data_IF_846263464651
#
_entry.id   IF_846263464651
#
_cell.length_a   1.000
_cell.length_b   1.000
_cell.length_c   1.000
_cell.angle_alpha   90.00
_cell.angle_beta   90.00
_cell.angle_gamma   90.00
#
_symmetry.space_group_name_H-M   'P 1'
#
loop_
_entity.id
_entity.type
_entity.pdbx_description
1 polymer ?
#
# COMPACT_ATOMS: atom_id res chain seq x y z
N UNK A 1 -77.64 46.42 -2.89
CA UNK A 1 -77.96 47.11 -1.55
C UNK A 1 -78.07 46.14 -0.05
N UNK A 2 -78.14 46.78 0.68
CA UNK A 2 -77.51 47.64 1.31
C UNK A 2 -76.22 47.05 1.96
N UNK A 3 -75.54 48.26 2.66
CA UNK A 3 -74.84 49.11 3.06
C UNK A 3 -75.21 49.85 4.45
N UNK A 4 -74.33 50.08 5.06
CA UNK A 4 -74.05 51.32 6.09
C UNK A 4 -72.63 51.33 6.65
N UNK A 5 -71.71 52.61 6.44
CA UNK A 5 -72.61 53.76 7.10
C UNK A 5 -72.55 53.88 8.95
N UNK A 6 -71.57 54.49 9.37
CA UNK A 6 -71.79 55.47 10.64
C UNK A 6 -70.80 56.74 10.36
N UNK A 7 -70.84 57.71 10.42
CA UNK A 7 -70.59 59.10 10.56
C UNK A 7 -70.80 60.00 11.84
N UNK A 8 -70.30 60.49 12.58
CA UNK A 8 -70.41 61.13 13.79
C UNK A 8 -68.77 61.78 14.39
N UNK A 9 -68.51 62.94 13.95
CA UNK A 9 -68.85 64.39 13.83
C UNK A 9 -68.56 64.91 15.75
N UNK A 10 -67.50 65.84 15.52
CA UNK A 10 -67.13 66.44 16.64
C UNK A 10 -68.25 67.76 17.42
N UNK A 11 -67.64 68.59 18.13
CA UNK A 11 -67.02 69.56 18.16
C UNK A 11 -65.91 70.37 18.94
N UNK A 12 -65.49 71.05 19.06
CA UNK A 12 -64.57 71.98 19.70
C UNK A 12 -63.23 72.80 19.45
N UNK A 13 -63.86 73.93 18.56
CA UNK A 13 -63.17 75.21 17.71
C UNK A 13 -63.12 76.33 18.72
N UNK A 14 -62.45 77.38 18.87
CA UNK A 14 -60.93 77.71 17.84
C UNK A 14 -59.90 78.67 18.80
N UNK A 15 -59.34 79.96 18.72
CA UNK A 15 -58.36 80.21 17.79
C UNK A 15 -56.97 80.62 18.16
N UNK A 16 -55.51 80.43 17.57
CA UNK A 16 -55.07 81.72 17.31
C UNK A 16 -53.75 81.20 16.71
N UNK A 17 -53.21 82.02 15.64
CA UNK A 17 -51.92 82.43 15.40
C UNK A 17 -50.95 83.52 16.26
N UNK A 18 -50.03 83.77 16.21
CA UNK A 18 -49.11 83.14 15.51
C UNK A 18 -47.56 82.96 16.07
N UNK A 19 -46.75 82.90 15.31
CA UNK A 19 -45.26 82.86 15.96
C UNK A 19 -43.88 81.83 15.40
N UNK A 20 -43.01 82.46 14.31
CA UNK A 20 -42.12 82.18 14.23
C UNK A 20 -40.47 82.02 15.39
N UNK A 21 -40.12 80.58 15.31
CA UNK A 21 -39.03 80.54 15.79
C UNK A 21 -37.91 79.32 14.93
N UNK A 22 -36.50 79.74 14.73
CA UNK A 22 -35.57 79.07 13.74
C UNK A 22 -35.58 77.50 14.63
N UNK A 23 -34.99 76.64 14.58
CA UNK A 23 -34.77 75.30 15.49
C UNK A 23 -33.68 75.40 15.49
N UNK A 24 -33.00 75.02 17.06
CA UNK A 24 -31.53 75.44 17.45
C UNK A 24 -30.75 74.73 16.48
N UNK A 25 -29.52 75.08 16.76
CA UNK A 25 -28.16 74.70 16.39
C UNK A 25 -28.01 73.41 16.94
N UNK A 26 -28.46 72.92 17.72
CA UNK A 26 -27.80 71.61 18.76
C UNK A 26 -28.92 70.73 18.02
N UNK A 27 -29.68 71.10 18.35
CA UNK A 27 -31.26 69.88 17.53
C UNK A 27 -30.52 69.27 16.00
N UNK A 28 -30.82 70.51 14.88
CA UNK A 28 -30.84 70.21 13.79
C UNK A 28 -28.98 69.42 13.81
N UNK A 29 -27.56 69.31 14.87
CA UNK A 29 -26.67 68.83 14.91
C UNK A 29 -27.30 67.48 15.24
N UNK A 30 -27.91 67.36 16.02
CA UNK A 30 -28.46 65.67 16.82
C UNK A 30 -28.88 65.05 16.19
N UNK A 31 -30.11 65.25 14.88
CA UNK A 31 -31.08 64.67 14.08
C UNK A 31 -30.03 64.80 13.41
N UNK A 32 -29.07 65.52 12.64
CA UNK A 32 -28.29 64.87 11.65
C UNK A 32 -27.15 63.78 11.84
N UNK A 33 -26.79 63.77 13.00
CA UNK A 33 -25.97 62.67 13.73
C UNK A 33 -27.00 61.13 13.74
N UNK A 34 -28.02 61.17 14.15
CA UNK A 34 -28.83 60.28 14.62
C UNK A 34 -29.34 59.82 13.02
N UNK A 35 -29.19 60.60 12.23
CA UNK A 35 -29.44 60.22 10.21
C UNK A 35 -28.39 59.69 10.10
N UNK A 36 -27.27 59.94 10.55
CA UNK A 36 -26.06 59.23 9.80
C UNK A 36 -25.60 57.95 10.59
N UNK A 37 -25.97 57.48 12.01
CA UNK A 37 -25.57 56.05 12.86
C UNK A 37 -26.85 55.54 11.89
N UNK A 38 -28.19 56.06 11.99
CA UNK A 38 -29.11 54.98 11.28
C UNK A 38 -29.05 54.85 9.73
N UNK A 39 -28.22 55.35 8.78
CA UNK A 39 -27.77 55.18 7.80
C UNK A 39 -26.57 54.13 7.64
N UNK A 40 -25.46 54.37 8.94
CA UNK A 40 -24.69 53.17 9.10
C UNK A 40 -25.43 52.25 9.46
N UNK A 41 -26.41 51.91 10.46
CA UNK A 41 -26.79 50.46 10.95
C UNK A 41 -27.73 50.25 10.07
N UNK A 42 -28.21 50.39 8.85
CA UNK A 42 -29.14 49.79 7.90
C UNK A 42 -27.67 49.76 6.66
N UNK A 43 -26.84 50.34 6.35
CA UNK A 43 -25.91 49.73 5.15
C UNK A 43 -25.17 48.26 6.12
N UNK A 44 -24.97 48.29 7.52
CA UNK A 44 -24.65 47.35 8.35
C UNK A 44 -25.48 46.48 8.01
N UNK A 45 -26.53 46.11 8.48
CA UNK A 45 -27.54 44.93 8.16
C UNK A 45 -27.82 44.91 6.50
N UNK A 46 -27.40 45.34 5.86
CA UNK A 46 -27.30 45.13 3.88
C UNK A 46 -26.08 44.20 3.88
N UNK A 47 -24.88 44.78 4.61
CA UNK A 47 -23.63 43.61 4.52
C UNK A 47 -23.66 42.50 5.30
N UNK A 48 -23.73 42.27 6.38
CA UNK A 48 -24.17 41.38 6.79
C UNK A 48 -25.72 40.30 6.29
N UNK A 49 -26.40 40.97 5.48
CA UNK A 49 -27.56 39.97 4.87
C UNK A 49 -26.78 39.71 3.56
N UNK A 50 -26.30 40.56 3.01
CA UNK A 50 -25.40 39.76 1.63
C UNK A 50 -24.31 38.69 2.08
N UNK A 51 -23.75 39.02 3.21
CA UNK A 51 -22.62 37.57 3.50
C UNK A 51 -23.32 36.71 3.97
N UNK A 52 -24.45 36.76 4.59
CA UNK A 52 -25.06 35.25 5.04
C UNK A 52 -25.46 34.65 3.78
N UNK A 53 -26.42 35.35 2.81
CA UNK A 53 -26.80 34.99 1.17
C UNK A 53 -25.65 34.47 0.70
N UNK A 54 -24.35 34.85 0.66
CA UNK A 54 -22.99 34.58 0.50
C UNK A 54 -22.50 33.44 0.72
N UNK A 55 -22.25 32.65 2.49
CA UNK A 55 -23.03 31.74 2.76
C UNK A 55 -23.43 30.71 2.42
N UNK A 56 -24.38 30.81 2.43
CA UNK A 56 -25.68 30.07 2.35
C UNK A 56 -25.94 29.53 1.06
N UNK A 57 -25.35 30.45 -0.06
CA UNK A 57 -24.57 29.88 -1.45
C UNK A 57 -23.55 28.69 -1.47
N UNK A 58 -22.76 29.13 -0.60
CA UNK A 58 -21.36 28.44 -0.43
C UNK A 58 -21.96 27.67 0.05
N UNK A 59 -22.94 27.02 0.97
CA UNK A 59 -23.40 25.97 1.54
C UNK A 59 -24.09 24.54 0.75
N UNK A 60 -25.13 25.64 -0.34
CA UNK A 60 -25.84 24.69 -0.70
C UNK A 60 -24.78 23.83 -1.98
N UNK A 61 -24.01 24.70 -2.40
CA UNK A 61 -22.61 24.59 -3.65
C UNK A 61 -22.13 23.43 -3.13
N UNK A 62 -22.06 22.74 -1.85
CA UNK A 62 -20.61 21.80 -1.02
C UNK A 62 -22.37 20.80 -0.88
N UNK A 63 -23.33 20.97 -0.64
CA UNK A 63 -24.59 20.06 0.07
C UNK A 63 -25.29 19.45 -1.65
N UNK A 64 -25.00 19.99 -2.52
CA UNK A 64 -24.65 19.58 -4.38
C UNK A 64 -23.63 18.85 -4.22
N UNK A 65 -22.80 19.04 -3.78
CA UNK A 65 -20.99 18.17 -4.07
C UNK A 65 -21.25 17.23 -3.64
N UNK A 66 -21.51 17.26 -2.30
CA UNK A 66 -21.62 16.23 -1.49
C UNK A 66 -22.70 14.73 -1.83
N UNK A 67 -24.36 15.41 -2.59
CA UNK A 67 -25.09 14.73 -3.20
C UNK A 67 -24.32 14.12 -4.59
N UNK A 68 -23.37 14.81 -5.19
CA UNK A 68 -23.43 14.23 -6.69
C UNK A 68 -22.20 13.18 -6.19
N UNK A 69 -20.78 13.43 -5.01
CA UNK A 69 -20.09 12.35 -4.82
C UNK A 69 -20.92 11.33 -4.03
N UNK A 70 -22.31 11.20 -3.33
CA UNK A 70 -22.66 10.17 -2.67
C UNK A 70 -23.40 9.30 -4.17
N UNK A 71 -23.92 9.95 -5.26
CA UNK A 71 -24.30 9.06 -6.61
C UNK A 71 -23.37 8.82 -6.98
N UNK A 72 -21.70 9.43 -7.31
CA UNK A 72 -20.47 9.22 -7.67
C UNK A 72 -20.14 7.78 -6.76
N UNK A 73 -20.10 7.59 -5.22
CA UNK A 73 -19.65 6.24 -4.36
C UNK A 73 -21.22 5.47 -4.71
N UNK A 74 -22.27 5.47 -4.76
CA UNK A 74 -23.27 4.52 -4.85
C UNK A 74 -23.17 3.93 -6.20
N UNK A 75 -23.14 4.74 -7.30
CA UNK A 75 -23.18 4.11 -9.06
C UNK A 75 -21.85 3.48 -8.80
N UNK A 76 -20.49 3.73 -8.12
CA UNK A 76 -19.64 2.87 -7.96
C UNK A 76 -19.84 1.70 -7.01
N UNK A 77 -20.27 1.59 -5.64
CA UNK A 77 -20.78 0.82 -5.88
C UNK A 77 -21.68 -0.25 -6.32
N UNK A 78 -22.45 0.16 -7.15
CA UNK A 78 -23.61 -0.71 -8.00
C UNK A 78 -22.44 -1.50 -8.54
N UNK A 79 -21.03 -1.13 -9.26
CA UNK A 79 -19.96 -1.82 -10.03
C UNK A 79 -19.24 -2.64 -9.34
N UNK A 80 -18.73 -2.07 -8.06
CA UNK A 80 -18.27 -3.14 -6.80
C UNK A 80 -19.39 -4.13 -6.23
N UNK A 81 -20.33 -4.02 -6.69
CA UNK A 81 -21.36 -5.34 -6.10
C UNK A 81 -20.81 -6.80 -6.54
N UNK A 82 -20.38 -6.54 -8.00
CA UNK A 82 -20.67 -7.81 -9.01
C UNK A 82 -18.90 -8.38 -8.33
N UNK A 83 -17.91 -7.42 -7.47
CA UNK A 83 -16.92 -8.10 -6.83
C UNK A 83 -17.45 -8.20 -5.31
N UNK A 84 -18.51 -8.30 -4.86
CA UNK A 84 -18.80 -9.21 -3.93
C UNK A 84 -17.24 -10.44 -3.46
N UNK A 85 -16.31 -10.39 -3.25
CA UNK A 85 -14.83 -11.26 -3.27
C UNK A 85 -15.58 -12.94 -2.47
N UNK A 86 -15.91 -13.74 -3.80
CA UNK A 86 -16.46 -15.47 -4.06
C UNK A 86 -15.53 -15.50 -2.05
N UNK A 87 -16.58 -16.01 -0.96
CA UNK A 87 -16.58 -15.92 0.22
C UNK A 87 -15.57 -16.90 -0.09
N UNK A 88 -13.98 -16.58 0.41
CA UNK A 88 -12.55 -17.42 -0.46
C UNK A 88 -12.83 -18.35 1.45
N UNK A 89 -13.36 -19.51 1.35
CA UNK A 89 -13.38 -20.32 2.46
C UNK A 89 -11.53 -21.21 1.81
N UNK A 90 -10.75 -21.00 2.88
CA UNK A 90 -9.12 -21.14 1.91
C UNK A 90 -8.86 -23.00 2.34
N UNK A 91 -10.58 -23.41 3.40
CA UNK A 91 -10.42 -25.30 3.30
C UNK A 91 -10.78 -25.59 2.03
N UNK A 92 -11.85 -24.84 1.48
CA UNK A 92 -12.32 -25.51 0.03
C UNK A 92 -11.38 -25.07 -0.83
N UNK A 93 -10.79 -23.87 -0.53
CA UNK A 93 -9.45 -24.12 -1.79
C UNK A 93 -8.47 -24.88 -1.67
N UNK A 94 -8.13 -25.09 -0.57
CA UNK A 94 -6.83 -26.20 -0.69
C UNK A 94 -7.65 -27.55 -0.70
N UNK A 95 -8.41 -27.89 -0.55
CA UNK A 95 -8.99 -29.57 -0.76
C UNK A 95 -9.06 -29.27 -2.14
N UNK A 96 -9.99 -28.44 -3.06
CA UNK A 96 -9.37 -28.75 -4.65
C UNK A 96 -8.39 -29.09 -4.81
N UNK A 97 -6.98 -28.19 -4.25
CA UNK A 97 -6.04 -27.99 -4.85
C UNK A 97 -5.29 -29.22 -4.69
N UNK A 98 -5.65 -29.74 -3.34
CA UNK A 98 -5.31 -30.97 -3.05
C UNK A 98 -5.13 -32.60 -3.66
N UNK A 99 -7.22 -32.46 -3.92
CA UNK A 99 -7.25 -33.73 -4.40
C UNK A 99 -7.06 -33.71 -6.03
N UNK A 100 -7.22 -32.37 -6.75
CA UNK A 100 -6.69 -32.12 -8.48
C UNK A 100 -5.29 -32.87 -8.49
N UNK A 101 -4.43 -32.34 -7.41
CA UNK A 101 -2.73 -32.58 -7.91
C UNK A 101 -2.45 -33.88 -7.21
N UNK A 102 -3.24 -34.79 -6.28
CA UNK A 102 -2.74 -36.01 -5.50
C UNK A 102 -2.66 -36.83 -6.87
N UNK A 103 -1.59 -37.90 -6.42
CA UNK A 103 -0.99 -38.66 -7.61
C UNK A 103 -1.84 -40.00 -8.36
N UNK A 104 -2.99 -39.87 -7.28
CA UNK A 104 -4.14 -40.68 -7.66
C UNK A 104 -4.92 -40.24 -9.13
N UNK A 105 -4.98 -39.17 -9.02
CA UNK A 105 -5.93 -38.30 -9.87
C UNK A 105 -5.21 -38.38 -10.86
N UNK A 106 -6.40 -39.37 -11.81
CA UNK A 106 -6.10 -39.18 -13.36
C UNK A 106 -7.28 -38.21 -14.49
N UNK A 107 -8.08 -37.50 -13.72
CA UNK A 107 -8.79 -36.47 -13.87
C UNK A 107 -8.49 -35.18 -13.98
N UNK A 108 -7.35 -34.47 -14.87
CA UNK A 108 -6.62 -32.82 -14.98
C UNK A 108 -7.35 -32.40 -15.60
N UNK A 109 -7.90 -31.08 -15.03
CA UNK A 109 -7.97 -30.04 -15.60
C UNK A 109 -7.40 -29.41 -16.65
N UNK A 110 -7.68 -29.24 -18.38
CA UNK A 110 -7.35 -28.80 -19.56
C UNK A 110 -7.45 -27.32 -19.39
N UNK A 111 -6.00 -26.67 -19.39
CA UNK A 111 -5.88 -25.33 -19.63
C UNK A 111 -6.43 -24.74 -20.79
N UNK A 112 -6.61 -25.08 -22.15
CA UNK A 112 -6.38 -25.18 -23.52
C UNK A 112 -7.88 -24.96 -23.84
N UNK A 113 -8.72 -26.35 -23.19
CA UNK A 113 -10.24 -26.15 -23.21
C UNK A 113 -11.22 -25.25 -22.86
N UNK A 114 -12.31 -25.02 -23.12
CA UNK A 114 -13.17 -23.98 -22.19
C UNK A 114 -13.52 -24.59 -20.78
N UNK A 115 -14.37 -24.12 -19.79
CA UNK A 115 -14.80 -25.14 -19.15
C UNK A 115 -16.02 -25.29 -19.20
N UNK A 116 -16.56 -25.41 -20.26
CA UNK A 116 -17.55 -26.28 -20.69
C UNK A 116 -17.38 -26.88 -21.72
N UNK A 117 -16.15 -27.85 -21.98
CA UNK A 117 -15.84 -28.95 -22.51
C UNK A 117 -16.18 -30.05 -22.25
N UNK A 118 -16.39 -31.06 -22.55
CA UNK A 118 -17.06 -32.66 -22.15
C UNK A 118 -15.83 -33.04 -21.00
N UNK A 119 -14.51 -33.05 -21.69
CA UNK A 119 -13.52 -33.59 -20.56
C UNK A 119 -13.87 -32.79 -19.14
N UNK A 120 -13.37 -31.33 -19.55
CA UNK A 120 -13.47 -30.29 -18.22
C UNK A 120 -14.89 -30.52 -17.48
N UNK A 121 -15.90 -30.86 -17.97
CA UNK A 121 -17.15 -30.84 -17.39
C UNK A 121 -16.94 -31.95 -16.68
N UNK A 122 -15.90 -33.03 -17.22
CA UNK A 122 -16.31 -34.33 -16.38
C UNK A 122 -15.25 -34.70 -15.52
N UNK A 123 -14.53 -33.70 -15.22
CA UNK A 123 -13.09 -33.36 -14.13
C UNK A 123 -13.98 -32.61 -13.10
N UNK A 124 -14.45 -31.76 -13.23
CA UNK A 124 -15.47 -30.53 -12.56
C UNK A 124 -16.60 -31.22 -12.08
N UNK A 125 -17.29 -32.39 -12.55
CA UNK A 125 -17.77 -32.78 -11.96
C UNK A 125 -17.26 -34.41 -10.58
N UNK A 126 -16.64 -34.67 -10.87
CA UNK A 126 -15.58 -35.56 -10.20
C UNK A 126 -14.94 -35.27 -9.79
N UNK A 127 -14.40 -33.79 -9.46
CA UNK A 127 -13.78 -33.57 -8.35
C UNK A 127 -15.21 -32.51 -7.53
N UNK A 128 -16.21 -32.23 -7.75
CA UNK A 128 -17.15 -31.50 -6.96
C UNK A 128 -17.58 -32.65 -6.09
N UNK A 129 -17.93 -33.94 -6.78
CA UNK A 129 -18.21 -35.34 -5.85
C UNK A 129 -17.32 -35.70 -5.15
N UNK A 130 -16.53 -35.59 -5.34
CA UNK A 130 -15.52 -36.32 -4.06
C UNK A 130 -15.31 -35.56 -3.39
N UNK A 131 -15.37 -34.30 -3.56
CA UNK A 131 -15.43 -33.39 -2.22
C UNK A 131 -16.35 -33.35 -1.66
N UNK A 132 -17.72 -33.28 -1.96
CA UNK A 132 -19.14 -33.79 -1.57
C UNK A 132 -18.95 -34.99 -0.95
N UNK A 133 -18.22 -35.81 -1.18
CA UNK A 133 -18.38 -36.95 -0.46
C UNK A 133 -17.38 -37.33 0.29
N UNK A 134 -16.39 -36.59 0.85
CA UNK A 134 -14.86 -36.19 1.91
C UNK A 134 -15.77 -35.79 3.23
N UNK A 135 -15.01 -36.60 4.58
CA UNK A 135 -15.51 -36.11 5.40
C UNK A 135 -15.55 -34.55 6.24
N UNK A 136 -14.21 -34.35 5.43
CA UNK A 136 -13.99 -32.82 5.51
C UNK A 136 -14.81 -31.69 5.25
N UNK A 137 -15.70 -32.12 4.45
CA UNK A 137 -16.46 -30.88 3.26
C UNK A 137 -18.08 -31.74 3.19
N UNK A 138 -18.59 -32.88 3.53
CA UNK A 138 -19.91 -33.60 3.42
C UNK A 138 -21.00 -32.75 3.96
N UNK A 139 -20.81 -31.28 4.81
CA UNK A 139 -21.86 -30.39 5.00
C UNK A 139 -21.85 -29.06 4.03
N UNK A 140 -20.69 -29.29 2.84
CA UNK A 140 -20.75 -27.56 2.29
C UNK A 140 -21.60 -27.84 0.77
N UNK A 141 -22.27 -26.73 0.66
CA UNK A 141 -22.93 -26.63 -0.18
C UNK A 141 -21.80 -27.44 -2.09
N UNK A 142 -22.37 -28.37 -2.88
CA UNK A 142 -21.77 -28.27 -3.85
C UNK A 142 -21.14 -26.97 -4.97
N UNK A 143 -22.07 -26.39 -4.93
CA UNK A 143 -21.70 -24.67 -5.61
C UNK A 143 -20.56 -24.44 -4.77
N UNK A 144 -20.74 -24.16 -3.69
CA UNK A 144 -19.55 -23.69 -3.41
C UNK A 144 -18.33 -24.36 -3.63
N UNK A 145 -18.05 -25.96 -3.43
CA UNK A 145 -17.33 -26.52 -4.37
C UNK A 145 -16.90 -26.04 -5.23
N UNK A 146 -17.82 -26.11 -6.51
CA UNK A 146 -18.00 -25.99 -7.99
C UNK A 146 -17.05 -24.42 -7.96
N UNK A 147 -17.36 -23.45 -7.52
CA UNK A 147 -16.87 -21.88 -7.08
C UNK A 147 -15.42 -22.04 -7.04
N UNK A 148 -15.27 -23.19 -6.46
CA UNK A 148 -13.33 -23.17 -5.46
C UNK A 148 -13.23 -23.95 -6.58
N UNK A 149 -13.69 -24.52 -7.50
CA UNK A 149 -12.90 -25.56 -8.41
C UNK A 149 -12.50 -24.53 -9.60
N UNK A 150 -13.50 -23.59 -10.14
CA UNK A 150 -13.63 -22.56 -10.90
C UNK A 150 -12.45 -21.67 -10.77
N UNK A 151 -12.56 -21.00 -9.40
CA UNK A 151 -11.34 -20.15 -9.59
C UNK A 151 -10.13 -20.95 -9.14
N UNK A 152 -9.77 -22.27 -8.84
CA UNK A 152 -8.55 -23.14 -9.26
C UNK A 152 -8.08 -22.69 -10.84
N UNK A 153 -9.09 -23.06 -11.56
CA UNK A 153 -9.14 -23.55 -12.87
C UNK A 153 -8.50 -22.36 -13.69
N UNK A 154 -9.05 -21.17 -13.16
CA UNK A 154 -8.74 -19.71 -13.44
C UNK A 154 -7.27 -19.39 -13.33
N UNK A 155 -6.95 -19.97 -12.24
CA UNK A 155 -5.48 -20.21 -11.59
C UNK A 155 -4.87 -20.80 -12.73
N UNK A 156 -4.60 -22.40 -12.89
CA UNK A 156 -4.26 -23.61 -13.73
C UNK A 156 -4.13 -22.51 -14.99
N UNK A 157 -5.26 -21.90 -15.28
CA UNK A 157 -5.22 -21.12 -16.86
C UNK A 157 -4.26 -20.31 -17.28
N UNK A 158 -4.32 -19.31 -15.94
CA UNK A 158 -3.21 -18.45 -15.83
C UNK A 158 -2.08 -18.45 -16.22
N UNK A 159 -1.49 -19.64 -15.32
CA UNK A 159 -0.09 -20.20 -15.41
C UNK A 159 0.47 -20.93 -16.87
N UNK A 160 -0.75 -21.11 -17.63
CA UNK A 160 -1.09 -22.04 -18.68
C UNK A 160 -0.62 -20.86 -19.69
N UNK A 161 -0.99 -19.90 -19.65
CA UNK A 161 -0.83 -18.59 -20.66
C UNK A 161 0.38 -18.48 -20.07
N UNK A 162 1.05 -17.86 -18.89
CA UNK A 162 2.54 -17.55 -18.45
C UNK A 162 4.03 -18.59 -18.47
N UNK A 163 3.40 -19.77 -19.44
CA UNK A 163 3.86 -20.65 -19.55
C UNK A 163 3.92 -20.20 -21.31
N UNK A 164 3.61 -20.00 -21.83
CA UNK A 164 3.72 -19.96 -23.25
C UNK A 164 4.73 -18.74 -23.71
N UNK A 165 5.97 -19.17 -24.92
CA UNK A 165 7.24 -18.50 -24.76
C UNK A 165 6.74 -16.54 -25.00
N UNK A 166 5.61 -16.67 -25.82
CA UNK A 166 5.50 -15.04 -25.73
C UNK A 166 5.43 -14.78 -24.95
N UNK A 167 5.02 -15.41 -23.41
CA UNK A 167 4.50 -14.23 -22.59
C UNK A 167 5.69 -15.08 -21.01
N UNK A 168 6.16 -15.51 -21.29
CA UNK A 168 7.47 -16.28 -20.57
C UNK A 168 8.27 -15.26 -20.04
N UNK A 169 9.01 -14.17 -21.06
CA UNK A 169 9.63 -12.86 -20.56
C UNK A 169 8.78 -12.23 -19.38
N UNK A 170 7.70 -12.14 -20.01
CA UNK A 170 6.61 -10.98 -18.87
C UNK A 170 6.43 -11.86 -17.86
N UNK A 171 5.96 -13.39 -18.00
CA UNK A 171 5.77 -14.20 -16.46
C UNK A 171 7.79 -14.02 -15.70
N UNK A 172 8.59 -14.31 -15.91
CA UNK A 172 9.49 -14.19 -15.41
C UNK A 172 9.36 -12.67 -14.75
N UNK A 173 9.54 -11.38 -15.37
CA UNK A 173 9.47 -10.09 -14.91
C UNK A 173 8.74 -9.87 -13.80
N UNK A 174 7.48 -10.69 -13.91
CA UNK A 174 6.30 -10.29 -13.24
C UNK A 174 6.76 -11.16 -11.70
N UNK A 175 7.24 -12.44 -11.73
CA UNK A 175 7.87 -13.33 -10.77
C UNK A 175 9.33 -12.54 -10.05
N UNK A 176 10.16 -11.83 -10.80
CA UNK A 176 10.96 -11.06 -10.26
C UNK A 176 10.48 -9.96 -9.40
N UNK A 177 9.83 -9.27 -9.94
CA UNK A 177 8.94 -8.11 -9.48
C UNK A 177 8.04 -8.43 -8.46
N UNK A 178 7.72 -9.15 -8.26
CA UNK A 178 7.01 -9.69 -6.99
C UNK A 178 8.08 -10.40 -5.86
N UNK A 179 9.26 -11.06 -6.18
CA UNK A 179 10.38 -11.32 -5.38
C UNK A 179 10.68 -10.06 -4.92
N UNK A 180 11.19 -9.35 -5.26
CA UNK A 180 11.77 -7.90 -5.22
C UNK A 180 11.18 -6.91 -4.42
N UNK A 181 9.28 -7.17 -4.69
CA UNK A 181 8.54 -6.22 -3.54
C UNK A 181 8.49 -7.16 -2.24
N UNK A 182 8.54 -8.33 -2.17
CA UNK A 182 8.62 -9.26 -0.57
C UNK A 182 10.09 -9.03 0.11
N UNK A 183 11.12 -9.33 -0.76
CA UNK A 183 12.06 -8.67 0.06
C UNK A 183 12.13 -7.66 0.31
N UNK A 184 12.08 -6.56 -0.14
CA UNK A 184 11.78 -5.02 0.34
C UNK A 184 10.86 -4.86 1.39
N UNK A 185 9.67 -5.57 1.70
CA UNK A 185 8.63 -5.82 2.67
C UNK A 185 9.33 -6.73 3.93
N UNK A 186 9.90 -7.49 3.89
CA UNK A 186 10.81 -8.28 4.69
C UNK A 186 12.29 -7.05 5.66
N UNK A 187 12.68 -6.81 4.12
CA UNK A 187 14.13 -5.81 5.11
C UNK A 187 13.10 -4.43 5.81
N UNK A 188 11.82 -4.02 5.50
CA UNK A 188 11.31 -3.08 5.68
C UNK A 188 10.98 -3.72 7.33
N UNK A 189 10.59 -4.84 7.53
CA UNK A 189 10.27 -5.25 8.73
C UNK A 189 11.04 -5.40 9.64
N UNK A 190 12.23 -6.28 9.00
CA UNK A 190 13.57 -6.69 10.13
C UNK A 190 14.00 -5.25 10.57
N UNK A 191 14.17 -4.20 9.79
CA UNK A 191 14.69 -3.04 9.98
C UNK A 191 13.75 -2.41 11.29
N UNK A 192 12.65 -2.21 10.92
CA UNK A 192 12.15 -1.72 12.15
C UNK A 192 11.78 -2.80 13.31
N UNK A 193 12.26 -3.32 13.33
CA UNK A 193 12.45 -4.24 14.36
C UNK A 193 14.05 -3.80 15.58
N UNK A 194 14.89 -3.37 14.66
CA UNK A 194 16.12 -3.07 15.03
C UNK A 194 16.07 -1.41 15.39
N UNK A 195 15.08 -0.84 15.26
CA UNK A 195 14.70 1.11 15.98
C UNK A 195 15.09 1.40 17.17
N UNK A 196 16.10 2.38 17.26
CA UNK A 196 15.84 3.17 18.82
C UNK A 196 14.75 3.71 19.34
N UNK A 197 14.78 3.92 20.02
CA UNK A 197 12.81 5.41 20.29
C UNK A 197 12.85 6.34 19.55
N UNK A 198 14.26 7.38 19.66
CA UNK A 198 14.69 8.45 18.99
C UNK A 198 14.27 8.43 17.09
N UNK A 199 14.35 7.35 16.89
CA UNK A 199 14.62 6.97 15.34
C UNK A 199 13.19 6.45 15.06
N UNK A 200 11.82 6.32 15.55
CA UNK A 200 10.85 6.08 15.82
C UNK A 200 10.33 7.38 14.81
N UNK A 201 10.46 8.60 15.55
CA UNK A 201 9.92 9.37 14.94
C UNK A 201 10.06 9.79 13.28
N UNK A 202 11.43 9.45 12.67
CA UNK A 202 12.24 9.76 11.28
C UNK A 202 11.51 8.32 10.94
N UNK A 203 11.41 7.32 11.24
CA UNK A 203 11.11 6.38 10.45
C UNK A 203 9.37 6.33 10.53
N UNK A 204 8.41 6.93 10.85
CA UNK A 204 7.14 7.56 10.63
C UNK A 204 7.01 7.67 9.14
N UNK A 205 6.50 6.83 8.61
CA UNK A 205 6.41 7.27 7.38
C UNK A 205 6.83 6.34 6.00
N UNK A 206 8.01 5.61 6.61
CA UNK A 206 9.17 4.99 5.84
C UNK A 206 8.01 3.90 5.20
N UNK A 207 8.68 3.70 3.86
CA UNK A 207 7.75 2.61 3.30
C UNK A 207 8.59 1.54 2.72
N UNK A 208 7.84 0.38 2.23
CA UNK A 208 8.32 -0.77 1.32
C UNK A 208 9.06 -0.49 -0.13
N UNK A 209 8.47 0.81 -0.48
CA UNK A 209 9.32 1.29 -1.88
C UNK A 209 9.95 2.44 -1.75
N UNK A 210 10.19 2.49 -0.31
CA UNK A 210 11.69 3.03 -0.11
C UNK A 210 13.06 2.43 0.74
N UNK A 211 12.95 1.23 0.49
CA UNK A 211 13.71 -0.16 0.43
C UNK A 211 14.77 -0.60 -0.52
N UNK A 212 15.90 -0.82 -0.08
CA UNK A 212 16.92 -0.97 -1.25
C UNK A 212 16.05 -2.41 -2.17
N UNK A 213 16.37 -2.47 -3.45
CA UNK A 213 16.34 -3.84 -3.78
C UNK A 213 17.26 -4.73 -3.26
N UNK A 214 17.28 -6.36 -3.43
CA UNK A 214 18.04 -7.21 -2.90
C UNK A 214 17.72 -8.01 -3.91
N UNK A 215 18.65 -8.05 -5.18
CA UNK A 215 19.13 -9.43 -6.04
C UNK A 215 19.99 -10.26 -5.95
N UNK A 216 19.60 -11.43 -6.22
CA UNK A 216 20.34 -12.59 -6.29
C UNK A 216 21.55 -12.55 -7.05
N UNK A 217 23.07 -12.68 -6.87
CA UNK A 217 23.98 -12.64 -7.88
C UNK A 217 25.13 -12.97 -7.63
N UNK A 218 26.44 -12.67 -7.50
CA UNK A 218 27.74 -13.31 -7.11
C UNK A 218 28.66 -12.04 -7.64
N UNK A 219 29.69 -12.05 -6.48
CA UNK A 219 31.12 -11.15 -6.87
C UNK A 219 32.28 -11.97 -6.49
N UNK A 220 33.32 -12.28 -6.92
CA UNK A 220 34.61 -12.74 -6.51
C UNK A 220 34.17 -14.43 -6.63
N UNK A 221 32.91 -14.78 -7.39
CA UNK A 221 32.65 -16.29 -7.09
C UNK A 221 31.72 -16.52 -5.66
N UNK A 222 31.34 -15.33 -4.93
CA UNK A 222 30.67 -15.65 -3.95
C UNK A 222 29.54 -15.47 -3.74
N UNK A 223 28.53 -15.96 -4.01
CA UNK A 223 26.90 -15.87 -3.93
C UNK A 223 26.26 -14.98 -2.91
N UNK A 224 25.19 -14.20 -3.34
CA UNK A 224 25.00 -13.23 -2.75
C UNK A 224 23.43 -12.08 -2.61
N UNK A 225 23.46 -10.81 -2.04
CA UNK A 225 22.70 -10.57 -2.32
C UNK A 225 23.36 -9.01 -2.90
N UNK A 226 23.27 -8.58 -4.22
CA UNK A 226 23.13 -7.04 -4.47
C UNK A 226 21.97 -6.31 -4.06
N UNK A 227 22.72 -4.61 -3.48
CA UNK A 227 21.69 -4.15 -2.64
C UNK A 227 21.83 -2.56 -3.56
N UNK A 228 20.38 -2.88 -4.04
CA UNK A 228 20.06 -1.36 -4.85
C UNK A 228 19.70 -0.10 -3.99
N UNK A 229 20.03 1.20 -4.08
CA UNK A 229 19.05 1.61 -3.56
C UNK A 229 17.56 2.46 -4.58
N UNK A 230 17.18 3.10 -3.55
CA UNK A 230 15.71 3.29 -4.83
C UNK A 230 16.85 5.24 -4.96
N UNK A 231 16.90 5.36 -6.18
CA UNK A 231 17.31 7.02 -6.49
C UNK A 231 16.94 8.14 -5.63
N UNK A 232 15.79 7.79 -5.64
CA UNK A 232 14.66 9.04 -4.84
C UNK A 232 14.75 9.00 -3.55
N UNK A 233 15.23 8.23 -3.05
CA UNK A 233 15.57 8.16 -1.72
C UNK A 233 16.38 9.04 -0.86
N UNK A 234 16.36 9.88 -0.04
CA UNK A 234 17.02 10.94 0.69
C UNK A 234 18.30 9.98 1.21
N UNK A 235 19.44 11.11 1.59
CA UNK A 235 20.73 10.98 2.00
C UNK A 235 20.64 10.08 3.59
N UNK A 236 19.71 10.82 4.36
CA UNK A 236 19.54 10.77 5.66
C UNK A 236 18.68 9.27 5.99
N UNK A 237 18.03 8.92 5.34
CA UNK A 237 16.81 7.72 5.64
C UNK A 237 18.08 6.57 4.56
N UNK A 238 19.13 7.21 3.81
CA UNK A 238 19.54 6.01 3.42
C UNK A 238 21.12 5.49 4.72
N UNK A 239 21.34 7.01 5.49
CA UNK A 239 22.40 6.50 6.12
C UNK A 239 21.91 6.07 7.46
N UNK A 240 20.54 6.08 7.51
CA UNK A 240 19.74 5.52 9.06
C UNK A 240 19.54 4.16 8.01
N UNK A 241 19.37 3.66 7.04
CA UNK A 241 19.03 2.21 6.65
C UNK A 241 20.30 1.35 6.66
N UNK A 242 21.06 1.94 6.68
CA UNK A 242 23.07 1.09 6.82
C UNK A 242 23.53 1.48 8.18
N UNK A 243 23.13 2.10 9.22
CA UNK A 243 22.88 2.06 10.26
C UNK A 243 21.75 0.76 10.86
N UNK A 244 20.71 0.40 10.33
CA UNK A 244 19.76 -0.51 10.99
C UNK A 244 20.85 -1.59 10.49
N UNK A 245 20.79 -1.68 9.37
CA UNK A 245 21.64 -2.72 8.77
C UNK A 245 22.78 -3.44 9.57
N UNK A 246 23.73 -2.77 10.12
CA UNK A 246 24.69 -2.53 10.94
C UNK A 246 24.42 -3.41 12.05
N UNK A 247 23.38 -2.66 13.09
CA UNK A 247 22.41 -3.74 13.86
C UNK A 247 21.86 -4.89 13.63
N UNK A 248 21.43 -5.53 12.34
CA UNK A 248 20.84 -6.35 12.42
C UNK A 248 21.92 -7.62 12.07
N UNK A 249 23.16 -7.29 11.52
CA UNK A 249 24.47 -8.18 11.17
C UNK A 249 24.87 -8.26 12.03
N UNK A 250 25.57 -7.27 13.19
CA UNK A 250 25.62 -7.46 14.88
C UNK A 250 24.57 -8.75 15.28
N UNK A 251 23.91 -8.86 14.87
CA UNK A 251 23.30 -10.46 15.23
C UNK A 251 23.54 -11.72 14.90
N UNK A 252 24.19 -12.92 15.56
CA UNK A 252 24.35 -13.65 15.01
C UNK A 252 23.37 -14.93 14.13
N UNK A 253 22.37 -14.48 14.81
CA UNK A 253 20.97 -15.59 14.55
C UNK A 253 20.18 -14.51 13.36
N UNK A 254 20.59 -13.21 13.05
CA UNK A 254 19.99 -12.88 12.14
C UNK A 254 21.11 -13.28 10.82
N UNK A 255 22.50 -12.94 10.84
CA UNK A 255 23.51 -13.64 9.94
C UNK A 255 23.70 -14.92 9.30
N UNK A 256 23.07 -15.69 10.69
CA UNK A 256 23.29 -17.56 9.86
C UNK A 256 21.93 -17.75 9.18
N UNK A 257 21.12 -16.81 9.60
CA UNK A 257 19.20 -17.17 8.87
C UNK A 257 19.19 -16.16 7.77
N UNK A 258 20.07 -15.27 7.39
CA UNK A 258 19.68 -14.31 6.17
C UNK A 258 20.89 -14.52 5.11
N UNK A 259 20.97 -14.25 3.79
CA UNK A 259 21.52 -14.03 2.85
C UNK A 259 22.71 -12.59 2.73
N UNK A 260 24.10 -13.72 2.75
CA UNK A 260 25.25 -12.58 2.87
C UNK A 260 24.98 -11.31 1.80
N UNK A 261 25.13 -9.79 1.90
CA UNK A 261 24.64 -8.75 1.26
C UNK A 261 26.54 -9.00 0.84
N UNK A 262 26.57 -8.64 -0.80
CA UNK A 262 27.99 -8.60 -0.97
C UNK A 262 28.51 -7.25 -1.54
N UNK A 263 27.94 -6.25 -1.77
CA UNK A 263 27.24 -5.23 -3.05
C UNK A 263 26.64 -4.39 -2.80
N UNK A 264 27.39 -2.91 -2.62
CA UNK A 264 26.50 -1.85 -2.92
C UNK A 264 26.22 -1.65 -4.19
N UNK A 265 24.99 -2.05 -5.56
CA UNK A 265 25.01 -1.63 -6.73
C UNK A 265 24.43 -0.43 -6.65
N UNK A 266 24.76 -0.13 -8.23
CA UNK A 266 23.94 1.50 -8.35
C UNK A 266 22.34 1.43 -8.63
N UNK A 267 22.41 2.59 -8.03
CA UNK A 267 20.37 2.69 -7.72
C UNK A 267 19.47 1.70 -9.35
N UNK A 268 18.31 1.68 -7.76
CA UNK A 268 17.75 0.97 -8.86
C UNK A 268 16.55 2.16 -9.82
N UNK A 269 16.19 1.16 -10.86
CA UNK A 269 15.91 2.62 -12.17
C UNK A 269 14.00 2.62 -11.38
N UNK A 270 13.93 2.45 -10.79
CA UNK A 270 12.03 2.34 -9.83
C UNK A 270 12.02 3.51 -9.51
N UNK A 271 10.97 4.33 -10.33
CA UNK A 271 10.39 5.52 -10.15
C UNK A 271 9.95 5.53 -8.71
N UNK A 272 9.66 7.02 -7.95
CA UNK A 272 8.97 7.49 -6.85
C UNK A 272 7.02 6.77 -6.92
N UNK A 273 6.77 6.21 -5.81
CA UNK A 273 5.26 6.43 -5.65
C UNK A 273 4.82 7.48 -5.70
N UNK A 274 3.36 7.13 -6.73
CA UNK A 274 2.50 8.44 -6.77
C UNK A 274 1.83 8.98 -5.92
N UNK A 275 2.09 8.38 -4.41
CA UNK A 275 2.10 8.53 -2.73
C UNK A 275 3.37 9.20 -2.84
N UNK A 276 4.35 9.75 -2.96
CA UNK A 276 5.52 9.79 -2.50
C UNK A 276 5.52 11.51 -2.62
N UNK A 277 5.43 12.05 -0.86
CA UNK A 277 5.31 13.50 -0.82
C UNK A 277 6.88 13.49 -1.41
N UNK A 278 7.01 14.85 -1.92
CA UNK A 278 8.36 15.68 -2.12
C UNK A 278 8.99 16.12 -0.88
N UNK A 279 8.22 16.42 -0.23
CA UNK A 279 9.01 17.10 1.22
C UNK A 279 8.61 15.68 2.39
N UNK A 280 8.70 14.40 1.95
CA UNK A 280 9.22 13.32 2.71
C UNK A 280 10.71 13.79 2.91
N UNK A 281 11.40 14.25 1.92
CA UNK A 281 13.12 14.04 1.77
C UNK A 281 13.16 14.71 2.78
N UNK A 282 12.45 16.12 2.49
CA UNK A 282 12.76 17.36 3.91
C UNK A 282 12.15 16.79 5.06
N UNK A 283 10.96 15.84 5.45
CA UNK A 283 11.02 15.55 6.84
C UNK A 283 11.87 14.50 7.26
N UNK A 284 12.77 14.19 6.76
CA UNK A 284 13.99 13.49 7.21
C UNK A 284 14.81 14.11 7.53
N UNK A 285 14.85 15.54 7.29
CA UNK A 285 15.86 17.05 7.32
C UNK A 285 15.41 17.23 8.56
N UNK A 286 15.28 16.43 9.63
CA UNK A 286 15.61 17.17 11.50
C UNK A 286 17.28 16.82 11.62
N UNK A 287 18.05 18.21 11.24
CA UNK A 287 19.05 18.24 11.84
C UNK A 287 19.52 18.36 13.40
N UNK A 288 18.45 18.43 13.65
CA UNK A 288 18.35 18.61 15.75
C UNK A 288 17.78 17.44 16.04
N UNK A 289 17.65 15.92 15.09
CA UNK A 289 17.43 14.84 15.69
C UNK A 289 18.65 13.91 15.43
N UNK A 290 19.70 14.09 14.87
CA UNK A 290 20.87 13.73 15.25
C UNK A 290 21.84 13.21 16.04
N UNK A 291 21.68 12.63 17.01
CA UNK A 291 22.35 12.55 17.90
C UNK A 291 23.65 12.87 18.16
N UNK A 292 24.79 14.35 18.02
CA UNK A 292 26.06 14.43 17.96
C UNK A 292 26.67 13.65 19.11
N UNK A 293 27.16 12.46 18.50
CA UNK A 293 28.55 11.94 19.61
C UNK A 293 29.32 11.31 18.13
N UNK A 294 30.60 12.04 18.92
CA UNK A 294 31.96 11.64 18.16
C UNK A 294 32.29 11.27 17.19
N UNK A 295 32.42 12.99 15.97
CA UNK A 295 33.01 12.57 14.89
C UNK A 295 34.47 13.90 15.30
N UNK A 296 35.39 13.54 16.68
CA UNK A 296 36.25 14.35 16.92
C UNK A 296 37.47 13.27 17.16
N UNK A 297 37.63 13.03 15.64
CA UNK A 297 39.35 12.56 15.39
C UNK A 297 39.94 13.79 14.84
N UNK A 298 41.16 14.21 15.54
CA UNK A 298 42.11 14.91 14.99
C UNK A 298 43.19 14.73 14.30
N UNK A 299 43.21 14.90 13.13
CA UNK A 299 44.71 14.87 12.12
C UNK A 299 45.90 13.70 13.37
N UNK A 300 46.43 12.38 12.89
CA UNK A 300 47.32 12.30 13.18
C UNK A 300 47.85 11.19 11.85
N UNK A 301 48.88 11.89 10.76
CA UNK A 301 49.47 11.17 10.13
C UNK A 301 50.99 10.57 10.38
N UNK A 302 51.48 9.61 10.54
CA UNK A 302 52.45 8.64 10.72
C UNK A 302 52.28 8.10 12.28
N UNK A 303 53.06 7.53 12.90
CA UNK A 303 54.00 6.51 12.39
C UNK A 303 54.55 5.30 12.68
N UNK A 304 55.55 4.72 11.26
CA UNK A 304 55.65 3.33 11.72
C UNK A 304 57.14 2.85 12.60
N UNK A 305 56.36 1.45 13.24
CA UNK A 305 57.38 0.80 13.54
C UNK A 305 57.26 -0.18 14.23
N UNK A 306 57.72 -1.57 13.90
CA UNK A 306 58.05 -3.14 14.86
C UNK A 306 57.18 -2.93 16.62
N UNK A 307 56.74 -4.15 16.54
CA UNK A 307 57.74 -5.52 17.15
C UNK A 307 56.47 -6.23 17.40
N UNK A 308 57.21 -7.71 17.49
CA UNK A 308 57.05 -9.09 18.13
C UNK A 308 56.61 -9.63 17.44
N UNK A 309 56.29 -10.85 16.78
CA UNK A 309 56.17 -12.12 17.43
C UNK A 309 56.18 -12.61 18.54
N UNK A 310 55.48 -13.39 19.41
CA UNK A 310 55.90 -14.59 19.67
C UNK A 310 55.03 -15.87 19.71
N UNK A 311 55.20 -17.05 19.87
CA UNK A 311 54.37 -18.50 19.32
C UNK A 311 54.21 -19.14 20.53
N UNK A 312 53.82 -21.14 20.13
CA UNK A 312 53.40 -21.69 21.14
C UNK A 312 52.36 -21.55 22.10
N UNK A 313 51.64 -23.02 22.38
CA UNK A 313 51.88 -23.60 22.06
C UNK A 313 50.77 -25.01 22.30
N UNK A 314 50.11 -25.98 21.30
CA UNK A 314 49.24 -27.04 21.20
C UNK A 314 48.75 -27.92 22.93
N UNK A 315 48.03 -28.61 23.32
CA UNK A 315 46.81 -29.42 22.51
C UNK A 315 46.45 -29.92 23.33
N UNK A 316 45.60 -31.35 23.28
CA UNK A 316 44.09 -31.28 22.07
C UNK A 316 43.50 -31.78 23.90
N UNK A 317 41.80 -32.48 22.79
CA UNK A 317 41.18 -33.47 23.42
C UNK A 317 40.04 -33.37 24.49
N UNK A 318 38.83 -33.58 24.55
CA UNK A 318 38.23 -34.28 23.82
C UNK A 318 36.70 -33.68 23.83
N UNK A 319 35.38 -34.41 23.83
CA UNK A 319 34.46 -35.57 23.69
C UNK A 319 33.21 -35.40 22.67
N UNK A 320 33.19 -36.56 22.03
CA UNK A 320 32.09 -37.09 21.45
C UNK A 320 30.65 -36.86 21.69
N UNK A 321 29.94 -36.02 20.93
CA UNK A 321 28.44 -36.68 20.36
C UNK A 321 28.10 -36.46 19.32
N UNK A 322 27.85 -37.56 18.41
CA UNK A 322 26.95 -37.28 17.04
C UNK A 322 26.34 -38.48 16.32
N UNK A 323 25.51 -38.81 15.55
CA UNK A 323 24.48 -38.02 15.24
C UNK A 323 23.33 -38.27 14.79
N UNK A 324 22.26 -37.46 14.30
CA UNK A 324 21.01 -38.10 14.00
C UNK A 324 20.89 -37.54 11.93
N UNK A 325 21.04 -38.14 11.17
CA UNK A 325 20.65 -37.52 10.12
C UNK A 325 19.26 -37.55 8.98
N UNK A 326 19.13 -37.90 7.97
CA UNK A 326 18.21 -37.75 6.96
C UNK A 326 17.07 -37.02 6.96
N UNK A 327 17.14 -35.93 6.75
CA UNK A 327 17.42 -35.62 5.00
C UNK A 327 16.09 -36.19 4.15
N UNK A 328 15.48 -35.04 3.27
CA UNK A 328 15.49 -35.51 1.28
C UNK A 328 14.47 -34.57 1.34
N UNK A 329 15.26 -33.67 0.09
CA UNK A 329 14.36 -33.01 -0.77
C UNK A 329 15.18 -33.09 -1.85
N UNK A 330 14.95 -33.95 -3.05
CA UNK A 330 15.36 -34.15 -3.93
C UNK A 330 14.57 -32.91 -5.18
N UNK A 331 15.63 -32.93 -6.01
CA UNK A 331 15.60 -31.93 -7.21
C UNK A 331 15.31 -32.98 -8.28
N UNK A 332 14.23 -32.14 -9.13
CA UNK A 332 13.44 -33.44 -10.43
C UNK A 332 14.54 -32.80 -11.21
N UNK A 333 15.35 -34.14 -12.28
CA UNK A 333 16.47 -33.45 -12.81
C UNK A 333 15.80 -33.02 -14.74
N UNK A 334 16.44 -32.15 -15.10
CA UNK A 334 16.36 -32.08 -16.56
C UNK A 334 16.72 -33.27 -17.35
N UNK A 335 15.41 -33.99 -17.69
CA UNK A 335 15.20 -34.73 -18.98
C UNK A 335 15.26 -34.03 -20.00
N UNK A 336 16.70 -34.37 -21.01
CA UNK A 336 17.37 -33.67 -22.28
C UNK A 336 16.56 -35.35 -23.25
N UNK A 337 15.56 -35.47 -24.69
CA UNK A 337 15.50 -36.23 -25.01
C UNK A 337 16.26 -36.03 -26.61
N UNK A 338 17.38 -36.57 -26.64
CA UNK A 338 17.68 -36.66 -28.15
C UNK A 338 17.29 -37.52 -29.11
N UNK A 339 16.19 -36.32 -30.60
CA UNK A 339 15.49 -37.17 -31.35
C UNK A 339 16.60 -37.97 -32.61
N UNK A 340 16.53 -39.05 -32.17
CA UNK A 340 16.87 -40.06 -33.56
C UNK A 340 15.84 -40.16 -35.08
N UNK A 341 16.32 -39.88 -36.06
CA UNK A 341 15.95 -39.74 -37.44
C UNK A 341 15.65 -40.68 -37.97
N UNK A 342 14.70 -41.27 -37.82
CA UNK A 342 14.24 -42.99 -38.24
C UNK A 342 13.87 -42.57 -40.16
N UNK A 343 14.31 -42.68 -40.90
CA UNK A 343 14.00 -42.31 -42.48
C UNK A 343 12.93 -43.26 -42.46
N UNK A 344 12.01 -43.02 -43.29
CA UNK A 344 11.07 -44.02 -44.58
C UNK A 344 11.24 -43.35 -45.74
N UNK A 345 11.96 -43.39 -46.70
CA UNK A 345 11.81 -43.52 -47.95
C UNK A 345 10.81 -43.98 -48.80
N UNK A 346 9.97 -43.57 -49.31
CA UNK A 346 9.08 -44.08 -50.18
C UNK A 346 9.59 -44.50 -51.73
N UNK A 347 9.17 -45.82 -51.73
CA UNK A 347 9.92 -46.67 -53.10
C UNK A 347 8.72 -47.88 -53.14
#
# INVERSE_FOLDING_TARGET
MPGRRFSSIAPGTPPHRPGLAAPDSRDHKLLTAMRGLSRQLARFAADVNDQLTAVNAKLHSIDERMTALEEVVNSRACVEEKRKRRAHNPKIAEAVRRFHNAKGNRKRYNPEEGLSSPHNEAVTSHLVQALAESPDLHNVARDAILSACKTYYETIRRNFRYSQPDLAAQAEAMKTAARSRQRRKRLLEARQGVLSADELDFWRGVTIDMMSDEEDGAVEGVAGWIVRPPSFRSKELTDLCATLQARLEANPKYTSTHHRRLHIGPDSDRNPPNAYNPDAAKKHFKEHLIPQRAMNHHNFENDCTSYKTEELLSSPDDTDLSPLDDALAESPEHHRVDNEILRVTVA
#
